data_IF_020868535329
#
_entry.id   IF_020868535329
#
_cell.length_a   1.000
_cell.length_b   1.000
_cell.length_c   1.000
_cell.angle_alpha   90.00
_cell.angle_beta   90.00
_cell.angle_gamma   90.00
#
_symmetry.space_group_name_H-M   'P 1'
#
loop_
_entity.id
_entity.type
_entity.pdbx_description
1 polymer ?
#
# COMPACT_ATOMS: atom_id res chain seq x y z
N UNK A 1 -26.20 -29.18 -21.79
CA UNK A 1 -24.79 -28.90 -21.96
C UNK A 1 -24.15 -28.97 -20.72
N UNK A 2 -22.35 -28.98 -20.95
CA UNK A 2 -21.48 -29.61 -20.20
C UNK A 2 -21.18 -28.05 -19.41
N UNK A 3 -21.70 -28.16 -18.18
CA UNK A 3 -21.08 -26.96 -17.41
C UNK A 3 -19.55 -27.08 -17.14
N UNK A 4 -19.19 -25.83 -17.38
CA UNK A 4 -17.61 -25.44 -17.08
C UNK A 4 -17.08 -26.31 -15.68
N UNK A 5 -15.87 -26.95 -15.63
CA UNK A 5 -15.38 -27.75 -14.57
C UNK A 5 -14.45 -26.61 -13.61
N UNK A 6 -15.14 -26.33 -12.69
CA UNK A 6 -13.85 -25.18 -11.92
C UNK A 6 -14.68 -25.18 -10.27
N UNK A 7 -13.66 -24.71 -9.26
CA UNK A 7 -13.70 -24.43 -8.33
C UNK A 7 -14.85 -23.10 -7.73
N UNK A 8 -16.07 -23.63 -7.04
CA UNK A 8 -17.07 -22.31 -7.10
C UNK A 8 -16.97 -22.24 -5.75
N UNK A 9 -16.06 -23.10 -4.64
CA UNK A 9 -15.96 -21.84 -3.00
C UNK A 9 -14.85 -21.17 -3.40
N UNK A 10 -15.07 -20.00 -3.06
CA UNK A 10 -14.40 -18.48 -2.46
C UNK A 10 -13.20 -19.05 -1.40
N UNK A 11 -13.52 -19.84 -0.12
CA UNK A 11 -12.47 -20.20 0.55
C UNK A 11 -11.70 -21.16 -0.47
N UNK A 12 -11.88 -22.09 -1.14
CA UNK A 12 -11.13 -23.12 -1.64
C UNK A 12 -10.54 -22.55 -2.72
N UNK A 13 -11.01 -21.45 -3.51
CA UNK A 13 -9.92 -20.87 -3.96
C UNK A 13 -8.98 -19.98 -3.47
N UNK A 14 -8.84 -18.74 -2.58
CA UNK A 14 -8.04 -18.87 -1.79
C UNK A 14 -6.79 -19.95 -1.05
N UNK A 15 -7.87 -20.72 -0.48
CA UNK A 15 -6.88 -21.84 0.02
C UNK A 15 -5.59 -22.33 -1.14
N UNK A 16 -6.38 -22.69 -2.20
CA UNK A 16 -5.75 -23.12 -3.21
C UNK A 16 -4.73 -22.05 -4.34
N UNK A 17 -4.97 -21.43 -4.01
CA UNK A 17 -4.20 -20.51 -4.72
C UNK A 17 -3.07 -19.72 -3.81
N UNK A 18 -3.39 -19.78 -2.43
CA UNK A 18 -2.09 -19.55 -1.34
C UNK A 18 -0.82 -20.27 -1.66
N UNK A 19 -2.02 -21.57 -1.49
CA UNK A 19 -0.77 -23.10 -1.83
C UNK A 19 0.26 -22.88 -2.89
N UNK A 20 -0.53 -22.75 -4.20
CA UNK A 20 0.41 -22.28 -5.12
C UNK A 20 1.29 -21.62 -5.03
N UNK A 21 1.03 -20.37 -4.50
CA UNK A 21 2.06 -19.02 -4.11
C UNK A 21 2.96 -19.39 -3.29
N UNK A 22 2.69 -20.29 -2.45
CA UNK A 22 3.85 -20.59 -1.53
C UNK A 22 4.61 -21.86 -1.88
N UNK A 23 4.16 -22.65 -3.09
CA UNK A 23 5.24 -23.29 -3.69
C UNK A 23 5.87 -23.04 -4.65
N UNK A 24 5.76 -21.63 -5.35
CA UNK A 24 6.24 -21.30 -6.49
C UNK A 24 7.26 -20.19 -6.35
N UNK A 25 7.09 -19.33 -5.52
CA UNK A 25 7.43 -17.81 -4.46
C UNK A 25 8.64 -18.38 -3.83
N UNK A 26 9.91 -17.72 -4.03
CA UNK A 26 10.73 -17.48 -3.37
C UNK A 26 10.53 -16.61 -2.00
N UNK A 27 10.14 -17.06 -0.70
CA UNK A 27 9.87 -16.69 0.23
C UNK A 27 10.82 -16.69 1.76
N UNK A 28 12.05 -16.83 0.98
CA UNK A 28 12.74 -17.12 2.11
C UNK A 28 13.50 -15.68 2.97
N UNK A 29 13.40 -14.89 2.16
CA UNK A 29 14.15 -13.36 2.46
C UNK A 29 12.97 -12.61 3.35
N UNK A 30 11.87 -13.35 3.45
CA UNK A 30 10.80 -12.47 4.47
C UNK A 30 10.76 -13.21 5.99
N UNK A 31 9.89 -12.58 6.83
CA UNK A 31 9.73 -12.81 7.57
C UNK A 31 8.40 -13.76 7.87
N UNK A 32 8.41 -14.32 8.88
CA UNK A 32 6.73 -14.91 8.41
C UNK A 32 5.66 -13.99 8.03
N UNK A 33 5.29 -13.06 8.76
CA UNK A 33 4.14 -11.89 8.81
C UNK A 33 4.32 -11.14 7.84
N UNK A 34 5.75 -11.04 7.01
CA UNK A 34 6.11 -10.36 5.26
C UNK A 34 5.80 -11.17 4.92
N UNK A 35 6.67 -12.63 4.67
CA UNK A 35 5.64 -13.94 3.57
C UNK A 35 3.84 -13.81 3.43
N UNK A 36 3.14 -13.96 4.44
CA UNK A 36 1.99 -13.80 4.52
C UNK A 36 1.22 -12.26 3.34
N UNK A 37 1.95 -11.04 4.13
CA UNK A 37 1.36 -10.00 3.33
C UNK A 37 2.31 -9.92 1.73
N UNK A 38 3.49 -10.39 1.59
CA UNK A 38 3.96 -11.03 -0.16
C UNK A 38 2.93 -12.09 -0.70
N UNK A 39 2.35 -13.41 -0.08
CA UNK A 39 1.61 -13.82 -0.75
C UNK A 39 -0.16 -13.59 -1.18
N UNK A 40 -0.19 -12.53 -0.43
CA UNK A 40 -1.59 -12.01 -0.83
C UNK A 40 -1.21 -10.93 -1.99
N UNK A 41 -0.14 -9.61 -1.86
CA UNK A 41 0.29 -8.93 -2.88
C UNK A 41 0.27 -10.11 -4.27
N UNK A 42 1.09 -10.87 -4.38
CA UNK A 42 1.39 -12.09 -5.53
C UNK A 42 -0.29 -12.16 -5.93
N UNK A 43 -0.70 -12.64 -4.76
CA UNK A 43 -2.46 -13.07 -5.61
C UNK A 43 -3.10 -12.26 -5.99
N UNK A 44 -2.99 -10.89 -6.12
CA UNK A 44 -3.45 -9.54 -6.27
C UNK A 44 -3.30 -9.11 -7.96
N UNK A 45 -1.48 -9.43 -7.36
CA UNK A 45 -0.49 -9.12 -9.17
C UNK A 45 -0.88 -10.36 -9.94
N UNK A 46 -0.97 -11.87 -9.92
CA UNK A 46 -0.87 -12.94 -10.46
C UNK A 46 0.30 -13.09 -10.88
N UNK A 47 1.55 -12.90 -10.77
CA UNK A 47 2.93 -12.87 -10.98
C UNK A 47 3.77 -13.08 -9.66
N UNK A 48 4.10 -14.49 -9.72
CA UNK A 48 4.71 -14.92 -9.04
C UNK A 48 6.37 -14.52 -8.64
N UNK A 49 6.79 -14.06 -9.74
CA UNK A 49 8.24 -13.25 -9.66
C UNK A 49 8.43 -11.86 -8.75
N UNK A 50 7.05 -10.85 -8.75
CA UNK A 50 6.61 -9.96 -7.90
C UNK A 50 7.85 -9.92 -6.44
N UNK A 51 7.78 -11.23 -5.93
CA UNK A 51 8.40 -11.35 -4.84
C UNK A 51 9.21 -10.98 -4.53
N UNK A 52 10.62 -11.06 -5.57
CA UNK A 52 12.21 -10.62 -5.82
C UNK A 52 12.44 -9.07 -5.43
N UNK A 53 10.64 -8.23 -5.89
CA UNK A 53 11.35 -7.07 -5.44
C UNK A 53 10.37 -6.30 -4.68
N UNK A 54 9.79 -7.03 -3.62
CA UNK A 54 9.05 -6.83 -2.25
C UNK A 54 10.06 -6.21 -1.99
N UNK A 55 10.31 -5.55 -0.59
CA UNK A 55 11.17 -5.06 0.32
C UNK A 55 10.04 -4.10 1.75
N UNK A 56 10.21 -4.16 2.68
CA UNK A 56 9.93 -4.35 3.78
C UNK A 56 11.05 -3.66 5.28
N UNK A 57 11.34 -2.52 5.63
CA UNK A 57 11.95 -2.01 6.57
C UNK A 57 11.31 -2.81 7.36
N UNK A 58 12.44 -3.24 9.02
CA UNK A 58 12.47 -3.99 9.83
C UNK A 58 10.97 -4.05 10.98
N UNK A 59 10.59 -2.95 11.31
CA UNK A 59 9.22 -2.70 12.19
C UNK A 59 7.99 -2.88 11.24
N UNK A 60 8.01 -2.75 9.61
CA UNK A 60 6.79 -2.04 9.00
C UNK A 60 5.45 -2.87 9.22
N UNK A 61 5.35 -4.33 9.39
CA UNK A 61 4.39 -5.23 9.99
C UNK A 61 3.88 -4.58 11.25
N UNK A 62 4.76 -4.72 12.38
CA UNK A 62 4.58 -4.38 14.05
C UNK A 62 3.48 -3.02 13.97
N UNK A 63 4.64 -1.97 13.18
CA UNK A 63 3.93 0.04 13.71
C UNK A 63 2.49 -0.28 12.35
N UNK A 64 2.20 -1.11 11.62
CA UNK A 64 0.93 -0.72 10.07
C UNK A 64 0.02 -0.96 11.20
N UNK A 65 0.59 -2.62 12.22
CA UNK A 65 -0.72 -3.16 12.66
C UNK A 65 -1.27 -2.51 14.05
N UNK A 66 -0.12 -2.30 14.36
CA UNK A 66 -0.51 -1.13 15.57
C UNK A 66 -1.02 -0.29 15.12
N UNK A 67 -1.05 0.72 14.32
CA UNK A 67 -1.70 1.68 14.00
C UNK A 67 -3.33 1.66 13.39
N UNK A 68 -3.44 0.57 12.96
CA UNK A 68 -4.83 0.29 12.66
C UNK A 68 -5.40 -0.48 13.86
N UNK A 69 -4.87 -0.81 14.52
CA UNK A 69 -5.92 -1.30 15.87
C UNK A 69 -6.01 -0.22 16.95
N UNK A 70 -4.98 0.76 16.31
CA UNK A 70 -5.50 1.86 17.31
C UNK A 70 -6.53 2.80 16.85
N UNK A 71 -7.24 2.13 15.63
CA UNK A 71 -8.10 3.49 15.35
C UNK A 71 -7.43 4.23 14.11
N UNK A 72 -6.25 4.30 14.02
CA UNK A 72 -5.69 5.31 13.07
C UNK A 72 -5.77 5.12 11.68
N UNK A 73 -6.27 6.30 11.06
CA UNK A 73 -6.81 6.86 9.53
C UNK A 73 -5.97 6.07 8.57
N UNK A 74 -6.40 5.45 7.46
CA UNK A 74 -5.49 4.84 6.12
C UNK A 74 -5.55 6.07 5.34
N UNK A 75 -4.97 6.99 4.46
CA UNK A 75 -4.71 7.81 3.64
C UNK A 75 -3.94 6.91 2.37
N UNK A 76 -4.71 7.51 1.26
CA UNK A 76 -4.81 6.52 0.15
C UNK A 76 -4.31 8.00 -1.35
N UNK A 77 -3.68 7.95 -2.17
CA UNK A 77 -3.04 8.39 -3.03
C UNK A 77 -4.44 8.59 -4.14
N UNK A 78 -5.02 7.66 -4.24
CA UNK A 78 -5.66 7.15 -5.18
C UNK A 78 -7.29 6.45 -4.91
N UNK A 79 -8.30 6.79 -5.33
CA UNK A 79 -9.68 5.61 -5.10
C UNK A 79 -9.41 4.52 -5.76
N UNK A 80 -8.65 4.26 -6.43
CA UNK A 80 -8.53 2.84 -6.47
C UNK A 80 -7.93 1.81 -5.25
N UNK A 81 -6.97 2.85 -4.30
CA UNK A 81 -6.31 2.06 -3.60
C UNK A 81 -7.65 2.35 -2.09
N UNK A 82 -8.40 3.25 -2.09
CA UNK A 82 -9.39 3.05 -1.17
C UNK A 82 -10.16 1.74 -1.40
N UNK A 83 -11.15 2.24 -2.18
CA UNK A 83 -11.54 1.22 -2.72
C UNK A 83 -11.20 -0.55 -2.62
N UNK A 84 -9.97 -1.03 -2.83
CA UNK A 84 -9.70 -1.61 -3.10
C UNK A 84 -9.39 -2.39 -1.06
N UNK A 85 -9.34 -1.78 -0.33
CA UNK A 85 -9.49 -1.99 0.64
C UNK A 85 -10.81 -2.55 1.55
N UNK A 86 -10.40 -3.58 2.18
CA UNK A 86 -12.10 -4.10 2.54
C UNK A 86 -12.38 -3.98 4.01
N UNK A 87 -12.75 -2.57 4.23
CA UNK A 87 -13.59 -1.62 5.55
C UNK A 87 -13.98 -3.05 6.57
N UNK A 88 -14.81 -3.89 6.27
CA UNK A 88 -15.42 -4.84 7.17
C UNK A 88 -13.93 -5.65 7.67
N UNK A 89 -13.05 -5.77 7.41
CA UNK A 89 -11.71 -6.53 7.97
C UNK A 89 -10.68 -5.38 8.70
N UNK A 90 -11.18 -4.32 8.48
CA UNK A 90 -10.09 -3.40 9.28
C UNK A 90 -10.47 -3.63 10.77
N UNK A 91 -9.77 -3.77 11.80
CA UNK A 91 -9.26 -4.04 13.11
C UNK A 91 -10.55 -3.13 14.14
N UNK A 92 -10.66 -2.29 13.87
CA UNK A 92 -10.99 -0.75 14.08
C UNK A 92 -11.99 0.07 13.40
N UNK A 93 -12.62 0.99 13.51
CA UNK A 93 -13.51 1.98 12.53
C UNK A 93 -12.42 3.09 12.29
N UNK A 94 -11.07 2.52 11.71
CA UNK A 94 -10.51 3.20 10.40
C UNK A 94 -11.19 3.81 9.41
N UNK A 95 -10.68 5.13 9.27
CA UNK A 95 -11.14 6.10 8.57
C UNK A 95 -10.26 5.63 7.07
N UNK A 96 -10.85 5.29 5.80
CA UNK A 96 -10.10 5.07 5.06
C UNK A 96 -10.36 6.40 3.84
N UNK A 97 -9.20 6.89 3.23
CA UNK A 97 -9.18 8.65 3.41
C UNK A 97 -8.76 9.10 1.88
N UNK A 98 -9.34 9.16 0.77
CA UNK A 98 -8.87 9.98 -0.36
C UNK A 98 -9.21 10.80 -0.92
N UNK A 99 -8.42 11.96 -1.15
CA UNK A 99 -8.67 13.42 -1.30
C UNK A 99 -8.05 13.69 -2.68
N UNK A 100 -8.31 12.68 -3.58
CA UNK A 100 -7.81 13.44 -5.12
C UNK A 100 -9.26 13.82 -5.56
N UNK A 101 -10.04 13.71 -5.14
CA UNK A 101 -11.59 13.95 -5.75
C UNK A 101 -12.01 14.93 -4.74
N UNK A 102 -11.40 15.50 -3.92
CA UNK A 102 -12.16 17.03 -3.20
C UNK A 102 -11.80 18.26 -3.86
N UNK A 103 -12.95 18.90 -4.03
CA UNK A 103 -13.34 19.89 -4.83
C UNK A 103 -11.98 21.38 -5.05
N UNK A 104 -11.17 21.08 -4.00
CA UNK A 104 -9.89 21.98 -3.24
C UNK A 104 -9.04 21.68 -4.42
N UNK A 105 -8.65 20.25 -4.43
CA UNK A 105 -7.44 19.96 -5.06
C UNK A 105 -7.17 20.37 -6.64
N UNK A 106 -7.94 20.17 -7.23
CA UNK A 106 -7.54 21.13 -8.91
C UNK A 106 -7.22 22.24 -8.69
N UNK A 107 -7.28 23.33 -7.54
CA UNK A 107 -6.98 24.51 -7.83
C UNK A 107 -5.29 24.50 -6.70
N UNK A 108 -5.85 23.82 -5.87
CA UNK A 108 -4.36 23.73 -4.80
C UNK A 108 -3.10 23.42 -5.86
N UNK A 109 -3.30 22.10 -6.57
CA UNK A 109 -2.84 21.23 -7.72
C UNK A 109 -1.91 22.43 -8.47
N UNK A 110 -3.00 23.75 -9.31
CA UNK A 110 -2.10 24.44 -10.07
C UNK A 110 -1.33 25.52 -9.15
N UNK A 111 -1.99 25.37 -7.88
CA UNK A 111 -0.60 26.80 -6.97
C UNK A 111 0.10 26.38 -6.86
N UNK A 112 0.53 25.05 -6.43
CA UNK A 112 1.99 24.22 -6.10
C UNK A 112 2.45 24.03 -7.42
N UNK A 113 1.86 24.40 -8.66
CA UNK A 113 2.44 23.51 -9.95
C UNK A 113 2.56 22.44 -9.89
N UNK A 114 2.32 21.23 -9.47
CA UNK A 114 2.39 19.90 -8.73
C UNK A 114 0.96 19.34 -9.80
N UNK A 115 0.78 17.80 -9.60
CA UNK A 115 -0.27 17.12 -9.61
C UNK A 115 -1.07 16.85 -9.06
N UNK A 116 -2.50 16.42 -9.91
CA UNK A 116 -3.74 16.43 -8.28
C UNK A 116 -3.00 15.47 -7.64
N UNK A 117 -2.63 14.62 -7.63
CA UNK A 117 -2.16 13.26 -7.03
C UNK A 117 -1.05 13.76 -6.09
N UNK A 118 -0.30 14.48 -6.42
CA UNK A 118 0.61 15.55 -5.08
C UNK A 118 -0.24 16.53 -4.38
N UNK A 119 -0.90 17.22 -5.01
CA UNK A 119 -1.91 18.11 -4.27
C UNK A 119 -2.49 17.88 -3.43
N UNK A 120 -3.12 16.36 -3.57
CA UNK A 120 -4.13 15.39 -2.85
C UNK A 120 -3.83 15.47 -1.36
N UNK A 121 -2.22 15.32 -1.36
CA UNK A 121 -1.70 15.20 0.30
C UNK A 121 -1.39 16.15 1.03
N UNK A 122 -1.61 17.82 0.43
CA UNK A 122 -1.99 18.49 1.37
C UNK A 122 -3.14 19.39 1.76
N UNK A 123 -4.39 18.01 1.97
CA UNK A 123 -5.53 17.88 2.45
C UNK A 123 -5.59 16.92 3.59
N UNK A 124 -4.63 16.13 3.99
CA UNK A 124 -4.38 15.28 4.83
C UNK A 124 -4.41 16.32 6.09
N UNK A 125 -5.42 15.73 7.34
CA UNK A 125 -5.05 16.51 8.33
C UNK A 125 -4.71 15.93 9.68
N UNK A 126 -4.65 14.53 9.76
CA UNK A 126 -4.44 13.76 11.23
C UNK A 126 -3.33 12.80 10.39
N UNK A 127 -2.38 13.41 9.78
CA UNK A 127 -1.34 12.52 9.07
C UNK A 127 -0.45 11.72 10.44
N UNK A 128 -0.50 12.41 11.59
CA UNK A 128 -0.02 11.22 12.61
C UNK A 128 -0.07 10.16 13.37
N UNK A 129 0.79 9.57 12.85
CA UNK A 129 0.69 7.70 12.97
C UNK A 129 -0.60 6.76 12.26
N UNK A 130 -0.62 7.70 10.97
CA UNK A 130 -1.50 6.80 10.08
C UNK A 130 -0.71 5.96 9.34
N UNK A 131 -1.84 5.26 8.71
CA UNK A 131 -0.90 4.24 7.45
C UNK A 131 -1.34 4.84 6.33
N UNK A 132 0.15 5.52 5.76
CA UNK A 132 0.02 6.08 4.58
C UNK A 132 -0.19 5.03 3.23
N UNK A 133 -0.97 4.72 2.06
CA UNK A 133 -1.27 3.87 0.90
C UNK A 133 -0.99 4.89 -0.52
N UNK A 134 0.16 4.74 -1.01
CA UNK A 134 0.10 5.41 -1.91
C UNK A 134 0.60 3.99 -3.35
N UNK A 135 -0.34 4.03 -3.65
CA UNK A 135 -0.49 2.92 -5.29
C UNK A 135 -0.47 3.15 -6.41
N UNK A 136 -0.63 4.68 -6.42
CA UNK A 136 -0.96 4.95 -8.37
C UNK A 136 0.36 5.79 -8.52
N UNK A 137 0.62 7.29 -7.94
CA UNK A 137 1.28 8.32 -8.01
C UNK A 137 2.90 8.18 -7.46
N UNK A 138 3.70 8.44 -8.47
CA UNK A 138 5.13 8.69 -7.84
C UNK A 138 5.60 10.20 -7.51
N UNK A 139 4.50 11.04 -8.12
CA UNK A 139 4.30 12.36 -7.47
C UNK A 139 4.12 12.64 -6.12
N UNK A 140 2.95 11.70 -5.82
CA UNK A 140 2.05 11.98 -4.33
C UNK A 140 3.30 11.01 -3.23
N UNK A 141 4.19 10.26 -3.83
CA UNK A 141 5.53 10.07 -2.56
C UNK A 141 6.51 10.57 -2.83
N UNK A 142 6.72 11.60 -3.53
CA UNK A 142 7.55 12.50 -3.47
C UNK A 142 7.04 13.58 -2.91
N UNK A 143 5.86 14.27 -2.93
CA UNK A 143 5.32 15.00 -2.33
C UNK A 143 5.04 14.65 -0.71
N UNK A 144 4.93 13.10 -0.24
CA UNK A 144 4.80 12.65 0.96
C UNK A 144 6.42 13.01 1.47
N UNK A 145 7.29 12.62 0.87
CA UNK A 145 8.88 12.94 1.14
C UNK A 145 9.07 14.51 1.43
N UNK A 146 8.66 15.13 0.60
CA UNK A 146 8.89 16.62 0.66
C UNK A 146 8.06 17.19 1.88
N UNK A 147 7.05 17.01 2.18
CA UNK A 147 6.08 16.78 3.35
C UNK A 147 6.68 17.20 4.28
N UNK A 148 7.61 15.73 4.84
CA UNK A 148 8.02 15.26 6.21
C UNK A 148 9.14 16.29 5.68
N UNK A 149 9.63 16.10 5.36
CA UNK A 149 11.41 17.44 5.18
C UNK A 149 10.46 18.26 5.81
N UNK A 150 9.83 18.89 5.30
CA UNK A 150 9.04 20.19 5.77
C UNK A 150 9.10 20.35 6.95
N UNK A 151 8.45 19.16 7.89
CA UNK A 151 8.17 18.63 9.46
C UNK A 151 6.89 18.35 9.64
N UNK A 152 6.04 18.22 8.52
CA UNK A 152 4.80 17.43 8.59
C UNK A 152 4.77 15.91 9.71
N UNK A 153 3.75 16.18 9.98
CA UNK A 153 3.61 15.08 11.04
C UNK A 153 3.52 14.00 10.35
N UNK A 154 4.20 12.75 11.51
CA UNK A 154 4.51 11.60 11.14
C UNK A 154 3.75 10.35 10.81
N UNK A 155 3.72 9.87 9.77
CA UNK A 155 3.01 8.21 9.89
C UNK A 155 4.03 6.95 10.74
N UNK A 156 2.65 6.28 10.52
CA UNK A 156 3.65 4.99 11.58
C UNK A 156 4.05 4.11 10.56
N UNK A 157 3.29 4.20 9.20
CA UNK A 157 4.11 3.42 8.20
C UNK A 157 3.46 3.52 7.22
N UNK A 158 4.40 3.86 5.77
CA UNK A 158 4.23 3.76 4.26
C UNK A 158 4.47 2.81 3.59
N UNK A 159 3.22 2.23 2.81
CA UNK A 159 3.18 1.46 1.69
C UNK A 159 3.17 2.45 0.07
N UNK A 160 4.62 2.28 -0.18
CA UNK A 160 4.85 3.21 -1.57
C UNK A 160 4.85 2.16 -2.22
N UNK A 161 4.06 1.67 -3.05
CA UNK A 161 3.93 1.11 -4.51
C UNK A 161 3.70 2.03 -5.44
N UNK A 162 3.85 2.99 -6.15
CA UNK A 162 3.29 3.42 -7.37
C UNK A 162 3.84 2.57 -7.98
N UNK A 163 2.89 2.40 -9.08
CA UNK A 163 3.30 2.00 -10.60
C UNK A 163 3.49 2.89 -11.98
N UNK A 164 4.85 2.41 -12.56
CA UNK A 164 4.86 3.72 -14.53
C UNK A 164 6.27 3.53 -14.25
N UNK A 165 6.54 4.35 -15.43
CA UNK A 165 7.53 4.48 -16.42
C UNK A 165 8.59 5.39 -15.78
N UNK A 166 8.22 6.69 -15.40
CA UNK A 166 8.17 7.97 -14.84
C UNK A 166 8.15 8.26 -13.49
N UNK A 167 9.40 8.23 -12.33
CA UNK A 167 9.27 8.57 -11.08
C UNK A 167 9.17 7.25 -10.26
N UNK A 168 8.33 6.48 -10.79
CA UNK A 168 8.03 4.86 -9.67
C UNK A 168 9.19 4.08 -9.47
N UNK A 169 10.16 4.42 -9.86
CA UNK A 169 11.16 3.56 -9.34
C UNK A 169 12.03 4.30 -8.07
N UNK A 170 12.10 5.29 -8.62
CA UNK A 170 13.07 6.67 -8.28
C UNK A 170 12.45 7.31 -6.66
N UNK A 171 10.83 7.17 -6.90
CA UNK A 171 9.91 7.52 -5.44
C UNK A 171 10.38 6.84 -4.52
N UNK A 172 10.60 5.35 -5.23
CA UNK A 172 10.65 3.89 -4.25
C UNK A 172 11.84 4.68 -3.60
N UNK A 173 12.96 4.70 -4.21
CA UNK A 173 14.32 4.47 -3.72
C UNK A 173 14.75 5.36 -2.77
N UNK A 174 13.78 6.93 -3.39
CA UNK A 174 13.71 8.13 -2.07
C UNK A 174 13.02 7.48 -1.14
N UNK A 175 12.20 7.31 -1.08
CA UNK A 175 11.51 6.65 0.61
C UNK A 175 12.74 5.86 1.10
N UNK A 176 12.98 4.39 0.81
CA UNK A 176 13.63 3.97 0.94
C UNK A 176 15.32 4.14 1.93
N UNK A 177 15.90 5.70 0.78
CA UNK A 177 16.98 5.95 1.36
C UNK A 177 16.74 7.66 2.53
N UNK A 178 14.95 7.63 2.44
CA UNK A 178 15.03 8.62 3.57
C UNK A 178 15.24 8.78 5.01
N UNK A 179 15.77 9.27 5.56
CA UNK A 179 16.29 10.20 6.63
C UNK A 179 15.30 9.88 7.78
N UNK A 180 13.60 9.74 7.76
CA UNK A 180 13.13 9.95 8.54
C UNK A 180 12.73 8.99 9.15
N UNK A 181 13.23 7.68 8.63
CA UNK A 181 13.40 6.36 9.27
C UNK A 181 11.80 6.19 9.83
N UNK A 182 10.97 5.59 8.93
CA UNK A 182 9.46 5.66 9.25
C UNK A 182 9.81 4.17 8.46
N UNK A 183 8.89 3.08 9.19
CA UNK A 183 8.43 1.90 8.43
C UNK A 183 7.99 2.27 7.57
N UNK A 184 8.24 0.92 6.33
CA UNK A 184 7.74 1.20 4.75
C UNK A 184 7.56 -0.02 4.22
N UNK A 185 6.89 -0.56 3.10
CA UNK A 185 6.70 -1.46 2.15
C UNK A 185 7.20 -1.01 0.82
N UNK A 186 7.53 -1.53 -0.22
CA UNK A 186 7.78 -0.92 -1.53
C UNK A 186 7.74 -2.64 -2.33
N UNK A 187 7.77 -2.10 -3.52
CA UNK A 187 7.54 -2.73 -4.83
C UNK A 187 8.85 -2.01 -5.75
N UNK A 188 10.14 -2.67 -5.85
CA UNK A 188 11.40 -2.11 -6.56
C UNK A 188 11.33 -1.51 -8.03
N UNK A 189 11.94 -0.61 -8.31
CA UNK A 189 11.07 -0.57 -10.04
C UNK A 189 10.15 -0.13 -10.18
N UNK A 190 9.71 -0.24 -11.60
CA UNK A 190 8.59 0.14 -12.12
C UNK A 190 7.48 -0.25 -11.47
N UNK A 191 7.28 -1.74 -10.98
CA UNK A 191 6.10 -2.57 -10.72
C UNK A 191 5.08 -2.25 -9.33
N UNK A 192 3.94 -2.21 -9.01
CA UNK A 192 3.00 -1.91 -8.04
C UNK A 192 2.32 -1.72 -8.55
N UNK A 193 1.24 -0.86 -7.70
CA UNK A 193 -0.03 0.13 -8.08
C UNK A 193 -1.51 -0.72 -7.11
N UNK A 194 -2.08 -0.17 -7.33
CA UNK A 194 -3.48 -0.22 -6.60
C UNK A 194 -3.55 -1.24 -5.58
N UNK A 195 -3.62 -2.81 -7.08
CA UNK A 195 -4.45 -3.74 -6.21
C UNK A 195 -3.23 -4.42 -5.60
N UNK A 196 -1.85 -4.39 -5.64
CA UNK A 196 -0.67 -4.78 -4.56
C UNK A 196 -1.00 -3.99 -3.36
N UNK A 197 -1.08 -2.98 -3.62
CA UNK A 197 -1.47 -1.75 -2.40
C UNK A 197 -2.04 -1.67 -1.95
N UNK A 198 -3.72 -2.39 -1.92
CA UNK A 198 -4.81 -2.42 -1.27
C UNK A 198 -4.84 -3.86 -0.57
N UNK A 199 -3.80 -4.94 -1.56
CA UNK A 199 -3.83 -6.76 -0.66
C UNK A 199 -2.76 -6.17 0.55
N UNK A 200 -1.71 -5.48 0.32
CA UNK A 200 -0.92 -4.89 1.58
C UNK A 200 -1.65 -4.50 2.70
N UNK A 201 -2.35 -3.75 2.58
CA UNK A 201 -3.51 -2.95 3.87
C UNK A 201 -4.15 -4.38 4.09
N UNK A 202 -4.65 -5.08 3.29
CA UNK A 202 -6.06 -6.11 3.72
C UNK A 202 -5.05 -6.95 4.22
N UNK A 203 -3.84 -6.97 4.08
CA UNK A 203 -3.30 -8.36 5.34
C UNK A 203 -2.84 -8.08 6.45
N UNK A 204 -2.81 -6.76 6.57
CA UNK A 204 -2.27 -6.14 7.97
C UNK A 204 -3.64 -5.85 8.57
N UNK A 205 -4.63 -5.67 8.05
CA UNK A 205 -5.83 -5.13 8.69
C UNK A 205 -5.98 -6.98 9.21
N UNK A 206 -5.89 -8.19 8.47
CA UNK A 206 -6.38 -9.54 9.46
C UNK A 206 -5.83 -9.82 10.93
N UNK A 207 -6.99 -9.89 11.16
CA UNK A 207 -6.48 -10.58 12.76
C UNK A 207 -5.59 -12.01 12.78
N UNK A 208 -4.93 -12.32 13.15
CA UNK A 208 -4.26 -13.44 13.54
C UNK A 208 -3.85 -14.68 11.78
N UNK A 209 -2.29 -13.57 11.80
CA UNK A 209 -1.57 -14.64 10.99
C UNK A 209 -0.56 -15.73 11.77
#
# INVERSE_FOLDING_TARGET
MNAYDYIRSGDAIYEKSFAIIREEADLTPFSTEQAEIAVRMIHACGLVEAAQHFRFSRNFVAEARGALHAGKPIYCDAEMVAHGVTRARLPAENAVICTLRDSRTIELARTIGNTRSAAALDLWDEMEGAVVAIGNAPTALFRLLEMLDAGAPRPAAIIGMPVGFVGAAESKEALMESVHDIPYAVVRGRMGGSAMTAACVNALARAGL
#
